data_IF_097063918973
#
_entry.id   IF_097063918973
#
_cell.length_a   1.000
_cell.length_b   1.000
_cell.length_c   1.000
_cell.angle_alpha   90.00
_cell.angle_beta   90.00
_cell.angle_gamma   90.00
#
_symmetry.space_group_name_H-M   'P 1'
#
loop_
_entity.id
_entity.type
_entity.pdbx_description
1 polymer ?
#
# COMPACT_ATOMS: atom_id res chain seq x y z
N UNK A 1 20.07 22.14 -25.82
CA UNK A 1 17.96 21.44 -25.53
C UNK A 1 17.97 20.33 -25.45
N UNK A 2 19.39 19.23 -25.22
CA UNK A 2 19.39 17.94 -25.01
C UNK A 2 19.44 17.61 -23.65
N UNK A 3 20.22 18.19 -22.58
CA UNK A 3 19.66 17.52 -21.04
C UNK A 3 18.00 17.42 -20.72
N UNK A 4 17.20 18.43 -21.06
CA UNK A 4 15.64 18.42 -20.74
C UNK A 4 14.81 16.90 -21.24
N UNK A 5 15.18 16.59 -22.19
CA UNK A 5 14.99 15.44 -22.80
C UNK A 5 15.21 14.06 -21.97
N UNK A 6 16.96 14.05 -22.33
CA UNK A 6 17.20 12.71 -21.16
C UNK A 6 16.98 12.98 -19.92
N UNK A 7 16.86 13.99 -19.16
CA UNK A 7 16.28 13.94 -18.05
C UNK A 7 14.76 13.47 -17.71
N UNK A 8 13.67 13.82 -18.96
CA UNK A 8 12.85 13.35 -19.07
C UNK A 8 12.65 11.81 -19.55
N UNK A 9 13.29 11.23 -20.36
CA UNK A 9 13.19 9.94 -20.59
C UNK A 9 13.71 9.15 -19.40
N UNK A 10 14.63 9.33 -18.43
CA UNK A 10 15.24 8.39 -17.43
C UNK A 10 13.90 8.93 -16.43
N UNK A 11 13.20 9.47 -16.15
CA UNK A 11 12.54 9.80 -15.17
C UNK A 11 11.46 8.85 -15.75
N UNK A 12 10.78 9.08 -16.68
CA UNK A 12 10.07 7.84 -17.41
C UNK A 12 10.22 6.57 -17.11
N UNK A 13 11.36 6.02 -17.43
CA UNK A 13 12.02 5.08 -17.74
C UNK A 13 11.60 4.49 -16.09
N UNK A 14 12.14 5.31 -15.55
CA UNK A 14 12.35 4.69 -13.99
C UNK A 14 10.87 4.95 -13.44
N UNK A 15 10.12 5.58 -13.83
CA UNK A 15 8.40 5.70 -13.18
C UNK A 15 7.37 3.99 -13.55
N UNK A 16 7.84 3.66 -15.19
CA UNK A 16 7.71 2.44 -15.89
C UNK A 16 8.17 1.17 -14.83
N UNK A 17 9.63 1.35 -14.14
CA UNK A 17 9.96 0.37 -13.48
C UNK A 17 9.42 0.31 -12.39
N UNK A 18 9.46 1.53 -11.45
CA UNK A 18 8.76 1.34 -10.42
C UNK A 18 7.35 0.42 -10.16
N UNK A 19 6.57 1.37 -11.42
CA UNK A 19 5.07 0.61 -11.76
C UNK A 19 4.99 -0.95 -12.10
N UNK A 20 6.20 -1.81 -12.89
CA UNK A 20 6.08 -2.73 -13.34
C UNK A 20 6.54 -3.71 -12.16
N UNK A 21 7.41 -2.85 -11.53
CA UNK A 21 7.66 -3.48 -9.58
C UNK A 21 6.84 -3.80 -8.67
N UNK A 22 6.34 -2.46 -8.63
CA UNK A 22 5.01 -2.52 -7.94
C UNK A 22 4.14 -4.34 -8.33
N UNK A 23 3.58 -4.14 -9.59
CA UNK A 23 2.64 -5.08 -10.04
C UNK A 23 3.24 -6.67 -9.67
N UNK A 24 4.70 -6.54 -9.94
CA UNK A 24 4.92 -8.17 -9.54
C UNK A 24 5.17 -8.22 -7.72
N UNK A 25 5.39 -6.84 -7.25
CA UNK A 25 5.31 -7.34 -5.50
C UNK A 25 3.79 -7.70 -5.08
N UNK A 26 2.81 -6.75 -5.68
CA UNK A 26 1.53 -7.47 -5.34
C UNK A 26 0.82 -8.39 -5.71
N UNK A 27 1.90 -9.20 -6.89
CA UNK A 27 1.56 -10.45 -7.10
C UNK A 27 2.27 -11.65 -6.19
N UNK A 28 3.24 -11.25 -5.60
CA UNK A 28 3.98 -11.99 -4.82
C UNK A 28 3.11 -12.30 -3.44
N UNK A 29 3.02 -10.86 -2.82
CA UNK A 29 2.32 -11.12 -1.63
C UNK A 29 0.90 -11.33 -1.61
N UNK A 30 0.32 -12.63 -1.62
CA UNK A 30 -0.79 -13.01 -0.91
C UNK A 30 -1.15 -12.25 0.35
N UNK A 31 -1.81 -11.77 0.53
CA UNK A 31 -2.23 -10.93 1.37
C UNK A 31 -3.92 -10.92 1.94
N UNK A 32 -4.94 -11.56 2.61
CA UNK A 32 -5.64 -11.71 2.98
C UNK A 32 -7.07 -10.65 3.82
N UNK A 33 -7.46 -9.31 3.93
CA UNK A 33 -8.14 -8.47 4.94
C UNK A 33 -9.44 -9.17 5.07
N UNK A 34 -9.20 -9.27 6.46
CA UNK A 34 -11.00 -9.71 7.01
C UNK A 34 -11.54 -8.39 7.53
N UNK A 35 -12.71 -8.03 7.13
CA UNK A 35 -13.37 -6.86 8.26
C UNK A 35 -14.59 -7.35 8.58
N UNK A 36 -14.94 -7.58 9.67
CA UNK A 36 -16.57 -7.68 10.07
C UNK A 36 -17.27 -6.59 10.81
N UNK A 37 -18.27 -6.34 10.22
CA UNK A 37 -19.04 -4.78 10.08
C UNK A 37 -20.89 -5.01 9.79
N UNK A 38 -20.98 -4.54 10.10
CA UNK A 38 -22.54 -4.16 10.79
C UNK A 38 -23.30 -3.99 9.28
N UNK A 39 -22.78 -2.79 8.61
CA UNK A 39 -23.62 -1.58 7.94
C UNK A 39 -23.21 -1.93 6.75
N UNK A 40 -23.98 -1.74 5.56
CA UNK A 40 -23.32 -2.36 4.28
C UNK A 40 -22.92 -1.21 2.84
N UNK A 41 -22.61 -0.42 3.37
CA UNK A 41 -21.53 1.11 2.78
C UNK A 41 -20.43 0.51 1.76
N UNK A 42 -20.80 -0.48 0.71
CA UNK A 42 -19.15 -0.83 -0.02
C UNK A 42 -18.25 0.33 -0.51
N UNK A 43 -18.76 1.28 -0.50
CA UNK A 43 -17.63 2.20 -1.25
C UNK A 43 -16.92 2.79 -0.04
N UNK A 44 -17.16 2.80 1.13
CA UNK A 44 -16.50 2.88 2.75
C UNK A 44 -15.42 2.11 2.64
N UNK A 45 -16.27 1.17 2.71
CA UNK A 45 -15.77 -0.39 2.76
C UNK A 45 -14.57 -0.53 2.26
N UNK A 46 -14.45 -0.44 0.73
CA UNK A 46 -13.81 -0.25 -0.33
C UNK A 46 -12.24 0.80 0.10
N UNK A 47 -12.34 1.71 0.40
CA UNK A 47 -12.08 2.72 0.85
C UNK A 47 -11.13 2.60 1.78
N UNK A 48 -11.51 2.43 2.68
CA UNK A 48 -10.69 1.76 4.23
C UNK A 48 -10.12 0.87 3.93
N UNK A 49 -10.19 -0.14 3.00
CA UNK A 49 -9.34 -1.78 2.67
C UNK A 49 -8.57 -0.82 1.70
N UNK A 50 -8.68 -0.03 0.53
CA UNK A 50 -7.25 0.68 0.27
C UNK A 50 -6.67 1.02 0.91
N UNK A 51 -6.79 1.77 1.73
CA UNK A 51 -6.02 2.77 2.46
C UNK A 51 -5.07 1.82 3.69
N UNK A 52 -5.68 0.79 4.20
CA UNK A 52 -4.84 0.35 5.10
C UNK A 52 -3.98 -1.18 4.28
N UNK A 53 -4.69 -1.36 2.73
CA UNK A 53 -3.86 -1.79 1.91
C UNK A 53 -2.17 -0.59 1.76
N UNK A 54 -2.59 -0.33 1.24
CA UNK A 54 -1.23 0.65 1.30
C UNK A 54 -0.53 0.99 2.82
N UNK A 55 -0.91 0.89 3.26
CA UNK A 55 -0.02 0.94 5.06
C UNK A 55 0.64 -0.13 4.90
N UNK A 56 -0.01 -1.36 4.63
CA UNK A 56 0.33 -2.99 5.05
C UNK A 56 1.83 -2.69 4.21
N UNK A 57 1.92 -2.65 2.67
CA UNK A 57 2.55 -2.84 1.72
C UNK A 57 3.81 -2.09 2.22
N UNK A 58 3.71 -0.56 2.54
CA UNK A 58 4.61 0.09 2.68
C UNK A 58 5.49 -0.85 4.56
N UNK A 59 4.72 -1.41 5.47
CA UNK A 59 5.39 -2.00 6.24
C UNK A 59 6.06 -2.94 5.97
N UNK A 60 5.24 -4.10 4.81
CA UNK A 60 6.17 -5.26 4.44
C UNK A 60 7.30 -5.05 3.39
N UNK A 61 7.13 -3.68 2.36
CA UNK A 61 8.48 -3.40 2.04
C UNK A 61 9.61 -3.22 2.65
N UNK A 62 9.53 -3.06 3.87
CA UNK A 62 10.84 -2.60 4.97
C UNK A 62 11.64 -3.66 4.96
N UNK A 63 12.84 -3.79 4.18
CA UNK A 63 13.84 -5.32 4.16
C UNK A 63 14.33 -5.53 5.84
N UNK A 64 13.78 -5.13 6.74
CA UNK A 64 14.00 -5.60 8.41
C UNK A 64 12.84 -5.89 8.76
N UNK A 65 11.50 -6.27 8.11
CA UNK A 65 10.28 -6.85 8.42
C UNK A 65 10.13 -8.25 8.18
N UNK A 66 10.26 -8.66 9.00
CA UNK A 66 10.08 -10.35 9.06
C UNK A 66 8.66 -10.46 8.86
N UNK A 67 8.41 -10.98 7.70
CA UNK A 67 7.21 -11.51 7.03
C UNK A 67 5.77 -12.19 7.69
N UNK A 68 6.94 -13.49 8.56
CA UNK A 68 6.50 -14.13 9.52
C UNK A 68 5.99 -13.74 10.69
N UNK A 69 6.57 -12.39 11.30
CA UNK A 69 5.95 -12.00 11.83
C UNK A 69 4.93 -10.69 13.12
N UNK A 70 3.89 -10.74 13.13
CA UNK A 70 2.93 -9.75 13.68
C UNK A 70 3.08 -8.41 13.81
N UNK A 71 2.33 -7.80 12.84
CA UNK A 71 2.86 -6.50 12.69
C UNK A 71 2.19 -5.59 13.92
N UNK A 72 3.62 -5.17 14.90
CA UNK A 72 4.11 -4.69 16.11
C UNK A 72 3.74 -3.06 15.98
N UNK A 73 4.07 -2.32 15.16
CA UNK A 73 4.19 -0.90 14.99
C UNK A 73 2.89 -0.70 15.12
N UNK A 74 3.33 0.34 16.72
CA UNK A 74 1.86 1.64 17.51
C UNK A 74 1.39 2.66 15.96
N UNK A 75 2.66 2.86 14.83
CA UNK A 75 2.27 4.13 14.17
C UNK A 75 1.10 3.06 12.86
N UNK A 76 1.32 1.95 12.82
CA UNK A 76 0.45 1.36 11.82
C UNK A 76 -1.15 1.07 12.65
N UNK A 77 -1.31 0.43 13.53
CA UNK A 77 -2.00 0.40 14.13
C UNK A 77 -2.95 2.22 14.87
N UNK A 78 -1.86 3.06 15.17
CA UNK A 78 -2.94 4.62 14.99
C UNK A 78 -3.78 4.69 13.63
N UNK A 79 -2.87 4.68 12.69
CA UNK A 79 -3.27 4.56 11.37
C UNK A 79 -4.50 4.23 10.68
N UNK A 80 -4.38 2.42 10.85
CA UNK A 80 -5.88 1.98 10.53
C UNK A 80 -6.83 2.02 12.21
N UNK A 81 -6.54 2.22 12.61
CA UNK A 81 -7.62 3.44 13.55
C UNK A 81 -8.37 4.53 12.98
N UNK A 82 -7.38 5.50 12.47
CA UNK A 82 -7.71 6.54 11.70
C UNK A 82 -8.30 6.32 10.56
N UNK A 83 -8.46 5.47 10.06
CA UNK A 83 -8.45 5.24 8.57
C UNK A 83 -10.18 4.58 8.84
N UNK A 84 -10.42 3.51 9.79
CA UNK A 84 -11.48 3.06 10.32
C UNK A 84 -12.59 4.00 10.92
N UNK A 85 -11.89 5.12 12.12
CA UNK A 85 -12.47 6.22 12.05
C UNK A 85 -13.39 7.10 11.08
N UNK A 86 -12.42 7.35 10.08
CA UNK A 86 -12.96 7.62 8.55
C UNK A 86 -13.75 7.36 7.55
N UNK A 87 -14.14 5.77 7.62
CA UNK A 87 -14.52 5.24 6.61
C UNK A 87 -15.63 3.96 7.41
N UNK A 88 -15.75 3.42 7.97
CA UNK A 88 -16.49 2.74 8.78
C UNK A 88 -17.07 3.81 10.16
#
# INVERSE_FOLDING_TARGET
MSSNSIQYVQAIFYQETLQQLKTLFDFYIDARFLLLHENRSEDAIKNFFNEVYELFVKVVMNPFYDSNQKIQLSSFEERVKSAARKYL
#
